data_IF_377454054772
#
_entry.id   IF_377454054772
#
_cell.length_a   1.000
_cell.length_b   1.000
_cell.length_c   1.000
_cell.angle_alpha   90.00
_cell.angle_beta   90.00
_cell.angle_gamma   90.00
#
_symmetry.space_group_name_H-M   'P 1'
#
loop_
_entity.id
_entity.type
_entity.pdbx_description
1 polymer ?
#
# COMPACT_ATOMS: atom_id res chain seq x y z
N UNK A 1 -20.32 -36.06 38.49
CA UNK A 1 -19.28 -36.15 37.72
C UNK A 1 -20.03 -35.80 36.16
N UNK A 2 -19.75 -34.38 35.36
CA UNK A 2 -18.84 -34.14 35.42
C UNK A 2 -18.48 -34.42 34.08
N UNK A 3 -19.03 -33.19 33.05
CA UNK A 3 -18.83 -33.55 31.45
C UNK A 3 -18.94 -32.23 30.91
N UNK A 4 -18.30 -31.25 31.64
CA UNK A 4 -18.38 -30.20 30.59
C UNK A 4 -17.99 -29.97 29.28
N UNK A 5 -18.78 -29.69 27.44
CA UNK A 5 -19.17 -29.57 26.55
C UNK A 5 -18.48 -28.42 26.35
N UNK A 6 -17.04 -27.99 25.88
CA UNK A 6 -16.65 -26.74 25.85
C UNK A 6 -17.21 -25.80 24.70
N UNK A 7 -17.52 -24.98 24.69
CA UNK A 7 -18.03 -23.83 23.83
C UNK A 7 -16.96 -23.56 22.96
N UNK A 8 -17.34 -24.14 21.57
CA UNK A 8 -16.54 -23.65 20.42
C UNK A 8 -16.54 -21.80 20.56
N UNK A 9 -15.75 -21.23 20.84
CA UNK A 9 -15.17 -20.27 20.30
C UNK A 9 -15.83 -19.70 19.45
N UNK A 10 -16.48 -18.67 18.93
CA UNK A 10 -17.06 -17.57 17.62
C UNK A 10 -15.61 -17.77 17.19
N UNK A 11 -16.19 -18.89 15.60
CA UNK A 11 -14.38 -18.45 14.70
C UNK A 11 -14.66 -17.70 13.86
N UNK A 12 -13.82 -16.75 14.04
CA UNK A 12 -13.73 -15.54 13.47
C UNK A 12 -13.03 -15.81 12.11
N UNK A 13 -13.40 -15.35 10.82
CA UNK A 13 -13.01 -16.10 9.63
C UNK A 13 -12.20 -15.45 9.49
N UNK A 14 -10.77 -16.47 8.41
CA UNK A 14 -9.17 -16.29 8.48
C UNK A 14 -9.20 -15.04 7.96
N UNK A 15 -8.18 -14.25 8.04
CA UNK A 15 -7.58 -12.88 7.62
C UNK A 15 -7.87 -13.33 5.42
N UNK A 16 -8.31 -11.97 5.26
CA UNK A 16 -8.66 -11.90 3.67
C UNK A 16 -7.05 -12.71 3.30
N UNK A 17 -5.68 -12.67 3.35
CA UNK A 17 -4.69 -13.43 2.59
C UNK A 17 -4.66 -14.88 2.98
N UNK A 18 -5.45 -15.14 4.21
CA UNK A 18 -5.19 -16.89 4.42
C UNK A 18 -6.12 -17.62 3.64
N UNK A 19 -7.78 -16.57 2.90
CA UNK A 19 -8.28 -17.49 1.78
C UNK A 19 -8.10 -17.04 0.84
N UNK A 20 -6.96 -16.19 0.23
CA UNK A 20 -6.99 -15.81 -1.38
C UNK A 20 -5.53 -16.64 -1.52
N UNK A 21 -4.24 -17.15 -0.34
CA UNK A 21 -3.59 -18.16 -0.56
C UNK A 21 -4.05 -19.49 -0.36
N UNK A 22 -5.22 -19.61 0.16
CA UNK A 22 -5.97 -21.23 -0.13
C UNK A 22 -6.71 -21.20 -1.64
N UNK A 23 -6.67 -20.28 -2.03
CA UNK A 23 -7.36 -20.26 -3.63
C UNK A 23 -6.72 -20.33 -4.43
N UNK A 24 -5.04 -19.86 -4.23
CA UNK A 24 -4.23 -20.09 -5.04
C UNK A 24 -3.63 -21.42 -4.82
N UNK A 25 -3.60 -21.83 -4.12
CA UNK A 25 -3.43 -23.02 -3.81
C UNK A 25 -4.15 -24.32 -4.36
N UNK A 26 -5.33 -23.76 -4.12
CA UNK A 26 -6.46 -25.01 -4.69
C UNK A 26 -6.23 -24.68 -6.24
N UNK A 27 -6.24 -23.27 -7.04
CA UNK A 27 -5.47 -23.38 -8.70
C UNK A 27 -4.58 -24.30 -8.68
N UNK A 28 -3.67 -24.10 -8.21
CA UNK A 28 -2.08 -25.42 -8.19
C UNK A 28 -2.30 -26.68 -8.22
N UNK A 29 -3.53 -26.77 -7.25
CA UNK A 29 -3.54 -28.25 -7.25
C UNK A 29 -4.83 -28.93 -8.00
N UNK A 30 -5.60 -28.03 -8.78
CA UNK A 30 -6.41 -28.45 -9.57
C UNK A 30 -5.98 -27.94 -11.43
N UNK A 31 -4.89 -27.48 -11.58
CA UNK A 31 -3.91 -27.64 -12.57
C UNK A 31 -3.38 -28.70 -13.17
N UNK A 32 -2.99 -28.98 -11.82
CA UNK A 32 -1.96 -30.61 -11.61
C UNK A 32 -3.34 -32.27 -12.11
N UNK A 33 -4.21 -31.91 -11.66
CA UNK A 33 -5.06 -32.73 -11.81
C UNK A 33 -5.91 -32.35 -13.04
N UNK A 34 -5.30 -31.84 -14.33
CA UNK A 34 -6.03 -31.07 -15.37
C UNK A 34 -7.39 -30.55 -15.05
N UNK A 35 -8.06 -30.17 -14.19
CA UNK A 35 -9.54 -29.38 -14.01
C UNK A 35 -9.60 -28.09 -14.06
N UNK A 36 -9.22 -27.73 -15.55
CA UNK A 36 -9.18 -26.40 -15.89
C UNK A 36 -10.37 -25.27 -15.46
N UNK A 37 -11.76 -25.92 -15.96
CA UNK A 37 -12.80 -25.17 -15.68
C UNK A 37 -12.84 -24.83 -14.12
N UNK A 38 -12.78 -25.50 -13.12
CA UNK A 38 -12.54 -25.50 -11.57
C UNK A 38 -11.26 -24.51 -11.45
N UNK A 39 -9.89 -24.53 -12.03
CA UNK A 39 -8.97 -23.59 -11.57
C UNK A 39 -9.72 -21.89 -12.41
N UNK A 40 -10.32 -22.05 -12.94
CA UNK A 40 -10.90 -21.07 -13.60
C UNK A 40 -12.01 -19.96 -12.78
N UNK A 41 -13.31 -21.39 -12.06
CA UNK A 41 -13.89 -20.67 -11.44
C UNK A 41 -13.23 -20.28 -10.21
N UNK A 42 -12.56 -21.07 -9.53
CA UNK A 42 -11.38 -20.55 -8.45
C UNK A 42 -10.68 -19.17 -8.44
N UNK A 43 -10.41 -18.84 -9.62
CA UNK A 43 -9.72 -17.55 -10.17
C UNK A 43 -11.05 -15.84 -10.26
N UNK A 44 -12.04 -16.73 -10.48
CA UNK A 44 -12.87 -15.47 -10.37
C UNK A 44 -13.80 -15.61 -9.55
N UNK A 45 -13.58 -16.49 -8.54
CA UNK A 45 -13.87 -16.24 -6.76
C UNK A 45 -12.98 -15.45 -5.94
N UNK A 46 -11.51 -15.64 -6.54
CA UNK A 46 -10.27 -14.91 -5.94
C UNK A 46 -10.36 -13.04 -6.84
N UNK A 47 -10.47 -13.27 -7.73
CA UNK A 47 -10.73 -11.63 -8.54
C UNK A 47 -12.20 -10.64 -7.81
N UNK A 48 -12.78 -11.43 -7.65
CA UNK A 48 -14.21 -11.42 -6.69
C UNK A 48 -13.97 -10.41 -5.63
N UNK A 49 -12.99 -11.26 -4.60
CA UNK A 49 -13.71 -11.18 -3.48
C UNK A 49 -11.83 -9.90 -3.47
N UNK A 50 -11.11 -9.50 -4.17
CA UNK A 50 -10.08 -8.86 -4.50
C UNK A 50 -10.84 -6.91 -5.08
N UNK A 51 -12.45 -7.28 -5.38
CA UNK A 51 -12.97 -6.48 -5.65
C UNK A 51 -12.45 -5.70 -6.68
N UNK A 52 -12.21 -7.07 -7.82
CA UNK A 52 -11.59 -6.61 -9.16
C UNK A 52 -12.75 -7.19 -9.90
N UNK A 53 -14.03 -7.66 -10.18
CA UNK A 53 -15.41 -7.77 -10.15
C UNK A 53 -15.56 -6.47 -11.19
N UNK A 54 -15.95 -6.94 -12.63
CA UNK A 54 -15.99 -6.21 -13.88
C UNK A 54 -14.66 -5.34 -14.27
N UNK A 55 -13.17 -5.67 -14.19
CA UNK A 55 -12.09 -5.48 -14.93
C UNK A 55 -11.96 -6.90 -15.66
N UNK A 56 -13.17 -6.26 -17.07
CA UNK A 56 -12.84 -7.42 -17.89
C UNK A 56 -11.51 -6.97 -18.46
N UNK A 57 -10.46 -7.95 -19.19
CA UNK A 57 -9.59 -7.24 -20.40
C UNK A 57 -10.03 -6.23 -20.73
N UNK A 58 -11.15 -6.74 -21.44
CA UNK A 58 -11.52 -5.49 -22.42
C UNK A 58 -11.78 -3.89 -21.89
N UNK A 59 -12.30 -3.75 -20.88
CA UNK A 59 -13.30 -2.49 -20.00
C UNK A 59 -11.34 -1.56 -19.41
N UNK A 60 -10.50 -2.49 -18.94
CA UNK A 60 -9.08 -1.78 -18.69
C UNK A 60 -8.41 -1.74 -19.67
N UNK A 61 -8.29 -2.12 -21.12
CA UNK A 61 -7.53 -2.23 -22.19
C UNK A 61 -8.17 -1.05 -23.14
N UNK A 62 -9.54 -0.57 -23.11
CA UNK A 62 -9.92 0.16 -24.42
C UNK A 62 -11.40 0.91 -23.85
N UNK A 63 -11.11 0.92 -22.56
CA UNK A 63 -12.14 2.12 -22.15
C UNK A 63 -11.66 2.98 -21.08
N UNK A 64 -10.98 3.95 -20.86
CA UNK A 64 -10.13 5.30 -20.56
C UNK A 64 -9.26 4.19 -19.80
N UNK A 65 -7.74 4.23 -19.84
CA UNK A 65 -7.12 3.91 -18.99
C UNK A 65 -6.17 4.96 -18.28
N UNK A 66 -7.17 6.25 -17.57
CA UNK A 66 -7.34 7.10 -16.58
C UNK A 66 -7.54 6.63 -15.27
N UNK A 67 -8.46 5.44 -15.10
CA UNK A 67 -8.83 5.16 -14.03
C UNK A 67 -8.45 4.23 -13.06
N UNK A 68 -7.50 3.43 -13.17
CA UNK A 68 -6.86 2.15 -12.63
C UNK A 68 -6.33 2.46 -11.53
N UNK A 69 -5.93 3.49 -11.03
CA UNK A 69 -5.24 3.68 -9.66
C UNK A 69 -5.30 2.57 -8.74
N UNK A 70 -4.78 1.36 -9.42
CA UNK A 70 -4.88 0.45 -8.81
C UNK A 70 -4.47 0.20 -7.27
N UNK A 71 -4.24 -0.13 -6.28
CA UNK A 71 -4.00 -0.27 -4.95
C UNK A 71 -2.83 -1.43 -4.85
N UNK A 72 -2.97 -2.17 -5.57
CA UNK A 72 -1.77 -3.39 -6.09
C UNK A 72 -1.96 -3.71 -7.58
N UNK A 73 -0.99 -2.85 -8.22
CA UNK A 73 -1.04 -2.97 -9.36
C UNK A 73 -0.28 -4.60 -10.21
N UNK A 74 0.85 -4.86 -9.00
CA UNK A 74 1.57 -6.05 -9.26
C UNK A 74 0.81 -7.18 -9.41
N UNK A 75 -0.04 -7.48 -8.39
CA UNK A 75 -0.89 -8.57 -7.96
C UNK A 75 -2.40 -8.37 -8.62
N UNK A 76 -2.62 -7.24 -9.59
CA UNK A 76 -3.39 -7.29 -10.53
C UNK A 76 -2.56 -7.85 -11.87
N UNK A 77 -1.82 -7.67 -12.21
CA UNK A 77 -1.03 -8.09 -13.28
C UNK A 77 -0.91 -9.74 -13.85
N UNK A 78 -0.21 -10.26 -12.37
CA UNK A 78 -0.24 -11.60 -12.04
C UNK A 78 -1.76 -12.41 -12.04
N UNK A 79 -2.41 -11.84 -11.93
CA UNK A 79 -3.65 -12.19 -12.17
C UNK A 79 -4.31 -12.49 -13.38
N UNK A 80 -4.09 -11.31 -14.28
CA UNK A 80 -4.56 -11.20 -15.82
C UNK A 80 -4.09 -12.11 -16.70
N UNK A 81 -2.24 -12.06 -16.17
CA UNK A 81 -1.20 -13.67 -16.63
C UNK A 81 -2.25 -14.83 -16.43
N UNK A 82 -2.46 -15.19 -14.89
CA UNK A 82 -2.94 -16.55 -14.86
C UNK A 82 -4.17 -16.52 -15.71
N UNK A 83 -5.20 -15.69 -15.06
CA UNK A 83 -6.35 -15.45 -16.60
C UNK A 83 -6.22 -15.75 -17.57
N UNK A 84 -5.15 -15.15 -18.40
CA UNK A 84 -5.46 -15.39 -19.72
C UNK A 84 -4.35 -16.80 -20.17
N UNK A 85 -3.67 -17.40 -19.17
CA UNK A 85 -2.62 -19.24 -19.02
C UNK A 85 -3.91 -20.20 -19.16
N UNK A 86 -4.73 -19.79 -17.82
CA UNK A 86 -6.62 -20.70 -18.03
C UNK A 86 -7.01 -20.85 -19.05
N UNK A 87 -7.51 -19.53 -18.89
CA UNK A 87 -8.72 -19.17 -20.20
C UNK A 87 -8.48 -19.66 -21.72
N UNK A 88 -7.34 -18.90 -22.03
CA UNK A 88 -6.66 -18.62 -24.02
C UNK A 88 -4.91 -19.00 -23.78
N UNK A 89 -4.84 -20.78 -23.34
CA UNK A 89 -3.08 -21.37 -23.90
C UNK A 89 -3.02 -20.80 -25.20
N UNK A 90 -1.91 -20.42 -24.91
CA UNK A 90 -1.03 -20.62 -25.85
C UNK A 90 -0.50 -22.15 -26.47
N UNK A 91 -0.41 -22.39 -27.54
CA UNK A 91 -0.08 -23.65 -28.34
C UNK A 91 1.44 -24.22 -27.81
N UNK A 92 1.91 -23.12 -28.07
CA UNK A 92 3.66 -23.50 -27.97
C UNK A 92 4.06 -23.30 -26.56
N UNK A 93 3.77 -23.12 -25.67
CA UNK A 93 4.09 -23.01 -24.23
C UNK A 93 3.16 -24.22 -23.25
N UNK A 94 4.38 -24.43 -22.46
CA UNK A 94 3.30 -25.47 -21.40
C UNK A 94 3.26 -23.82 -20.28
N UNK A 95 1.75 -23.86 -20.51
CA UNK A 95 0.53 -23.15 -19.91
C UNK A 95 0.76 -23.61 -18.23
N UNK A 96 0.89 -24.62 -17.83
CA UNK A 96 1.11 -25.13 -16.41
C UNK A 96 2.27 -24.26 -15.37
N UNK A 97 3.29 -24.59 -16.43
CA UNK A 97 4.60 -23.73 -15.42
C UNK A 97 4.21 -22.30 -15.26
N UNK A 98 4.27 -21.75 -16.15
CA UNK A 98 3.72 -20.50 -15.85
C UNK A 98 2.87 -20.63 -15.17
N UNK A 99 1.86 -20.88 -15.09
CA UNK A 99 0.76 -20.30 -13.72
C UNK A 99 1.08 -20.95 -12.79
N UNK A 100 2.12 -22.54 -12.96
CA UNK A 100 2.44 -22.43 -11.01
C UNK A 100 3.39 -21.43 -10.70
N UNK A 101 4.05 -20.69 -11.69
CA UNK A 101 5.10 -19.44 -11.17
C UNK A 101 4.36 -18.31 -11.18
N UNK A 102 3.41 -17.63 -11.85
CA UNK A 102 2.36 -16.67 -11.59
C UNK A 102 1.77 -17.21 -10.16
N UNK A 103 1.19 -18.60 -9.47
CA UNK A 103 0.57 -18.60 -8.33
C UNK A 103 1.51 -18.41 -7.43
N UNK A 104 2.83 -18.87 -7.24
CA UNK A 104 4.21 -18.66 -6.49
C UNK A 104 4.73 -17.30 -6.30
N UNK A 105 3.96 -16.24 -7.42
CA UNK A 105 4.58 -14.98 -6.81
C UNK A 105 3.39 -13.80 -6.26
N UNK A 106 2.17 -14.35 -6.69
CA UNK A 106 1.06 -13.89 -6.37
C UNK A 106 0.47 -14.31 -5.10
N UNK A 107 1.30 -15.73 -4.47
CA UNK A 107 1.05 -16.12 -2.98
C UNK A 107 2.48 -14.93 -1.82
N UNK A 108 3.58 -15.06 -2.92
CA UNK A 108 4.45 -14.32 -2.47
C UNK A 108 3.73 -12.63 -2.02
N UNK A 109 3.32 -11.89 -2.79
CA UNK A 109 2.98 -10.56 -3.17
C UNK A 109 1.63 -10.57 -1.95
N UNK A 110 0.73 -11.50 -1.90
CA UNK A 110 -0.45 -11.34 -1.19
C UNK A 110 -0.37 -12.08 0.27
N UNK A 111 1.01 -12.48 0.59
CA UNK A 111 1.27 -12.66 1.93
C UNK A 111 2.20 -11.70 2.83
N UNK A 112 2.47 -12.11 4.15
CA UNK A 112 3.32 -10.71 5.14
C UNK A 112 4.83 -11.72 4.81
N UNK A 113 5.25 -10.37 4.06
CA UNK A 113 7.03 -11.04 3.91
C UNK A 113 8.31 -10.86 5.13
N UNK A 114 7.06 -9.58 6.27
CA UNK A 114 8.04 -9.54 7.50
C UNK A 114 8.94 -10.54 7.60
N UNK A 115 10.29 -10.31 8.12
CA UNK A 115 11.04 -11.44 8.81
C UNK A 115 10.48 -12.28 10.18
N UNK A 116 9.39 -11.67 10.58
CA UNK A 116 8.69 -12.16 11.82
C UNK A 116 7.85 -13.68 11.46
N UNK A 117 7.50 -14.17 9.74
CA UNK A 117 6.90 -15.03 9.60
C UNK A 117 7.52 -16.60 9.95
N UNK A 118 8.16 -16.56 11.45
CA UNK A 118 8.38 -17.73 12.13
C UNK A 118 6.94 -18.56 12.13
N UNK A 119 6.41 -19.72 11.42
CA UNK A 119 5.49 -20.12 11.63
C UNK A 119 5.00 -20.56 13.26
N UNK A 120 3.77 -20.03 13.45
CA UNK A 120 2.71 -20.47 14.14
C UNK A 120 2.94 -20.24 15.77
N UNK A 121 3.23 -18.41 16.18
CA UNK A 121 3.23 -18.01 17.45
C UNK A 121 1.93 -17.95 17.69
N UNK A 122 1.35 -18.52 19.03
CA UNK A 122 0.20 -18.58 19.76
C UNK A 122 0.22 -17.34 20.45
N UNK A 123 -1.23 -17.38 20.27
CA UNK A 123 -1.53 -15.62 20.34
C UNK A 123 -1.40 -14.78 21.89
N UNK A 124 -0.53 -15.62 22.71
CA UNK A 124 0.03 -15.49 24.07
C UNK A 124 1.28 -14.77 23.54
N UNK A 125 1.96 -15.15 22.86
CA UNK A 125 3.34 -14.54 22.72
C UNK A 125 3.30 -13.16 21.88
N UNK A 126 2.74 -12.70 21.26
CA UNK A 126 1.69 -10.94 20.51
C UNK A 126 1.90 -9.99 21.57
N UNK A 127 1.46 -10.54 22.72
CA UNK A 127 1.54 -9.32 23.40
C UNK A 127 3.15 -9.17 24.00
N UNK A 128 3.78 -9.74 24.12
CA UNK A 128 5.57 -9.63 24.76
C UNK A 128 5.91 -9.25 23.57
N UNK A 129 5.79 -9.45 22.53
CA UNK A 129 5.84 -8.95 21.13
C UNK A 129 5.59 -7.54 20.37
N UNK A 130 4.44 -7.02 21.36
CA UNK A 130 4.15 -5.39 20.99
C UNK A 130 4.43 -5.19 22.09
N UNK A 131 4.68 -5.50 22.90
CA UNK A 131 5.66 -4.13 24.54
C UNK A 131 6.82 -4.52 23.51
N UNK A 132 8.07 -5.44 23.41
CA UNK A 132 9.33 -5.23 22.74
C UNK A 132 9.23 -4.21 21.62
N UNK A 133 8.58 -4.59 20.78
CA UNK A 133 8.30 -3.48 19.28
C UNK A 133 8.54 -2.31 19.97
N UNK A 134 7.27 -1.82 21.02
CA UNK A 134 7.27 -0.47 21.79
C UNK A 134 7.63 -0.12 22.20
N UNK A 135 8.41 -0.80 23.09
CA UNK A 135 9.78 -0.15 23.88
C UNK A 135 10.91 -0.69 23.67
N UNK A 136 11.75 -1.34 22.30
CA UNK A 136 12.84 -1.39 21.34
C UNK A 136 12.59 0.23 20.81
N UNK A 137 13.70 1.03 21.55
CA UNK A 137 14.03 2.11 21.62
C UNK A 137 14.36 2.58 20.23
N UNK A 138 13.31 3.47 19.98
CA UNK A 138 13.09 4.10 18.67
C UNK A 138 14.67 4.76 18.06
N UNK A 139 15.46 3.64 17.73
CA UNK A 139 17.06 4.09 17.10
C UNK A 139 16.73 4.01 15.63
N UNK A 140 15.27 4.29 15.32
CA UNK A 140 15.10 4.35 13.53
C UNK A 140 13.51 5.19 13.80
N UNK A 141 13.13 6.41 12.85
CA UNK A 141 11.94 6.90 12.72
C UNK A 141 10.40 5.91 12.38
N UNK A 142 11.38 4.59 12.62
CA UNK A 142 9.72 3.87 12.58
C UNK A 142 9.23 3.16 13.13
N UNK A 143 7.99 2.81 12.95
CA UNK A 143 7.19 2.03 13.66
C UNK A 143 6.90 0.49 13.01
N UNK A 144 7.05 -0.67 12.99
CA UNK A 144 7.00 -2.09 12.43
C UNK A 144 5.90 -2.79 13.27
N UNK A 145 4.85 -3.11 13.12
CA UNK A 145 4.21 -4.22 13.93
C UNK A 145 3.25 -4.81 12.73
N UNK A 146 4.05 -5.12 11.58
CA UNK A 146 3.53 -6.04 10.38
C UNK A 146 3.86 -7.24 10.77
N UNK A 147 2.48 -7.81 10.33
CA UNK A 147 2.01 -9.38 10.53
C UNK A 147 1.93 -10.32 12.11
N UNK A 148 1.28 -8.41 12.77
CA UNK A 148 1.11 -8.81 14.45
C UNK A 148 -0.20 -8.99 14.51
N UNK A 149 -1.12 -10.00 14.65
CA UNK A 149 -2.57 -9.66 14.80
C UNK A 149 -2.58 -8.97 15.44
N UNK A 150 -3.74 -7.73 15.86
CA UNK A 150 -3.79 -6.57 16.72
C UNK A 150 -5.49 -7.17 17.41
N UNK A 151 -5.26 -7.03 18.72
CA UNK A 151 -6.95 -6.73 18.71
C UNK A 151 -7.29 -5.04 19.60
N UNK A 152 -8.39 -5.06 19.60
CA UNK A 152 -8.79 -3.70 20.30
C UNK A 152 -8.23 -2.91 21.14
N UNK A 153 -7.70 -4.06 22.40
CA UNK A 153 -7.10 -3.60 23.46
C UNK A 153 -5.10 -3.22 23.11
N UNK A 154 -4.76 -4.20 21.78
CA UNK A 154 -3.76 -3.59 21.34
C UNK A 154 -3.80 -2.39 20.75
N UNK A 155 -5.02 -2.03 20.00
CA UNK A 155 -5.25 -0.66 19.26
C UNK A 155 -5.32 0.28 20.14
N UNK A 156 -5.66 0.02 21.52
CA UNK A 156 -5.97 1.57 22.53
C UNK A 156 -4.53 1.49 22.85
N UNK A 157 -3.67 0.25 23.16
CA UNK A 157 -2.26 0.87 23.76
C UNK A 157 -1.20 1.86 22.70
N UNK A 158 -1.43 1.65 21.42
CA UNK A 158 -1.13 1.81 19.95
C UNK A 158 -1.26 3.56 20.22
N UNK A 159 -2.68 3.34 19.69
CA UNK A 159 -3.04 5.05 20.24
C UNK A 159 -2.42 5.67 21.40
N UNK A 160 -2.57 5.75 22.79
CA UNK A 160 -1.86 6.05 23.47
C UNK A 160 -0.48 6.20 24.10
N UNK A 161 0.13 5.02 23.04
CA UNK A 161 1.86 5.11 22.84
C UNK A 161 2.07 6.25 21.78
N UNK A 162 1.41 6.32 20.30
CA UNK A 162 1.62 7.33 19.42
C UNK A 162 0.74 8.62 19.95
N UNK A 163 0.18 9.32 20.69
CA UNK A 163 0.08 9.94 21.61
C UNK A 163 1.45 10.89 21.87
N UNK A 164 2.00 9.99 22.79
CA UNK A 164 3.01 10.14 24.11
C UNK A 164 4.32 10.14 22.76
N UNK A 165 4.78 9.75 22.49
CA UNK A 165 6.34 9.18 21.91
C UNK A 165 5.48 9.47 20.52
N UNK A 166 5.03 9.51 19.62
CA UNK A 166 4.89 9.61 17.87
C UNK A 166 5.34 10.44 17.20
N UNK A 167 5.77 11.86 17.88
CA UNK A 167 6.16 13.29 16.97
C UNK A 167 7.49 13.17 16.02
N UNK A 168 8.51 11.81 16.61
CA UNK A 168 9.28 11.43 15.60
C UNK A 168 9.13 10.82 14.18
N UNK A 169 7.99 10.05 14.33
CA UNK A 169 7.75 8.97 13.38
C UNK A 169 7.52 9.16 12.14
N UNK A 170 8.16 8.63 10.91
CA UNK A 170 8.20 8.85 9.88
C UNK A 170 7.48 7.56 8.88
N UNK A 171 7.35 6.87 9.90
CA UNK A 171 6.91 5.30 8.78
C UNK A 171 6.03 4.30 9.96
N UNK A 172 5.21 4.10 9.80
CA UNK A 172 4.12 3.60 10.39
C UNK A 172 3.83 2.36 9.42
N UNK A 173 3.94 1.20 10.19
CA UNK A 173 3.65 -0.43 9.21
C UNK A 173 2.42 -1.41 10.12
N UNK A 174 1.68 -1.49 9.66
CA UNK A 174 0.51 -1.97 10.14
C UNK A 174 -0.11 -2.55 9.30
N UNK A 175 0.78 -3.60 8.45
CA UNK A 175 0.50 -4.41 7.16
C UNK A 175 0.35 -6.02 7.98
N UNK A 176 -0.99 -6.18 7.34
CA UNK A 176 -1.51 -7.88 8.00
C UNK A 176 -1.61 -7.98 9.77
N UNK A 177 -2.01 -6.67 10.11
CA UNK A 177 -2.19 -7.02 11.41
C UNK A 177 -3.56 -7.24 11.87
N UNK A 178 -4.51 -7.75 11.09
CA UNK A 178 -5.88 -8.21 11.51
C UNK A 178 -6.79 -6.82 11.78
N UNK A 179 -6.33 -5.18 11.54
CA UNK A 179 -6.80 -4.18 11.20
C UNK A 179 -8.22 -4.20 10.50
N UNK A 180 -9.55 -4.00 11.59
CA UNK A 180 -11.03 -3.68 10.43
C UNK A 180 -10.85 -1.75 10.46
N UNK A 181 -12.22 -1.69 10.17
CA UNK A 181 -12.43 -0.17 10.17
C UNK A 181 -12.76 0.11 11.24
N UNK A 182 -13.20 -0.36 12.13
CA UNK A 182 -13.52 0.23 13.59
C UNK A 182 -12.30 0.48 14.18
N UNK A 183 -11.07 -0.86 14.15
CA UNK A 183 -10.02 -0.49 15.11
C UNK A 183 -9.20 0.90 13.81
N UNK A 184 -9.01 0.90 12.86
CA UNK A 184 -8.51 2.14 12.00
C UNK A 184 -9.19 3.84 12.06
N UNK A 185 -10.96 3.24 12.36
CA UNK A 185 -11.18 4.79 12.83
C UNK A 185 -10.65 5.25 14.40
N UNK A 186 -10.76 4.42 15.20
CA UNK A 186 -9.86 4.43 16.58
C UNK A 186 -8.58 5.14 16.28
N UNK A 187 -7.94 4.66 15.43
CA UNK A 187 -6.05 4.86 15.32
C UNK A 187 -6.38 6.61 14.24
N UNK A 188 -7.04 6.27 13.74
CA UNK A 188 -6.96 7.53 12.78
C UNK A 188 -6.59 9.32 13.57
N UNK A 189 -7.17 9.01 14.58
CA UNK A 189 -7.08 10.43 15.74
C UNK A 189 -5.50 10.90 15.71
N UNK A 190 -4.62 9.64 15.98
CA UNK A 190 -3.80 9.38 16.67
C UNK A 190 -2.70 9.63 15.14
N UNK A 191 -2.75 9.30 14.41
CA UNK A 191 -2.09 8.64 13.38
C UNK A 191 -1.93 10.52 12.31
N UNK A 192 -3.03 10.48 12.16
CA UNK A 192 -3.11 12.14 11.18
C UNK A 192 -2.76 13.12 12.15
N UNK A 193 -2.47 13.08 13.44
CA UNK A 193 -1.86 13.88 14.46
C UNK A 193 -0.10 14.35 14.29
N UNK A 194 0.19 12.83 13.55
CA UNK A 194 1.76 12.89 13.68
C UNK A 194 2.48 13.64 12.58
N UNK A 195 3.86 14.39 13.36
CA UNK A 195 3.59 15.76 12.51
C UNK A 195 4.67 15.57 11.30
N UNK A 196 5.40 14.35 11.19
CA UNK A 196 6.67 13.98 10.97
C UNK A 196 5.96 12.71 9.40
N UNK A 197 4.61 11.99 10.01
CA UNK A 197 4.42 11.04 9.12
C UNK A 197 4.07 11.02 7.59
N UNK A 198 5.31 10.50 7.00
CA UNK A 198 5.42 10.38 5.36
C UNK A 198 4.62 9.06 4.43
N UNK A 199 4.75 7.83 5.52
CA UNK A 199 4.56 7.00 4.98
C UNK A 199 3.60 5.74 6.26
N UNK A 200 2.30 5.45 5.63
CA UNK A 200 1.52 4.49 6.33
C UNK A 200 0.97 2.87 5.64
N UNK A 201 1.34 2.52 6.09
CA UNK A 201 1.42 0.41 5.44
C UNK A 201 -0.17 0.07 6.25
N UNK A 202 -0.91 -0.52 5.63
CA UNK A 202 -2.32 -0.74 5.70
C UNK A 202 -2.99 -1.67 5.30
N UNK A 203 -1.64 -2.46 4.18
CA UNK A 203 -1.92 -3.59 3.17
C UNK A 203 -2.35 -4.79 4.13
N UNK A 204 -3.76 -5.90 3.79
CA UNK A 204 -3.50 -6.82 4.30
C UNK A 204 -4.29 -7.70 5.18
N UNK A 205 -4.36 -6.30 5.41
CA UNK A 205 -5.86 -5.64 6.63
C UNK A 205 -7.46 -6.19 5.95
N UNK A 206 -8.44 -5.78 7.14
CA UNK A 206 -9.79 -6.17 6.83
C UNK A 206 -10.36 -5.09 6.91
N UNK A 207 -9.67 -4.09 5.45
CA UNK A 207 -10.46 -2.61 5.82
C UNK A 207 -11.34 -3.05 3.91
N UNK A 208 -12.18 -2.33 4.36
CA UNK A 208 -13.36 -1.81 3.64
C UNK A 208 -13.42 -0.44 3.03
N UNK A 209 -14.11 -0.14 1.64
CA UNK A 209 -14.29 1.16 1.32
C UNK A 209 -15.14 2.31 2.66
N UNK A 210 -15.40 1.50 3.05
CA UNK A 210 -15.87 2.52 4.43
C UNK A 210 -14.24 3.54 5.19
N UNK A 211 -13.30 2.46 5.06
CA UNK A 211 -11.69 3.38 5.73
C UNK A 211 -11.72 4.21 4.71
N UNK A 212 -11.54 3.77 3.14
CA UNK A 212 -10.98 4.31 2.43
C UNK A 212 -11.64 5.95 2.08
N UNK A 213 -13.32 5.86 2.18
CA UNK A 213 -13.73 7.03 1.87
C UNK A 213 -13.14 7.68 3.45
N UNK A 214 -13.05 7.72 4.67
CA UNK A 214 -12.53 8.37 5.82
C UNK A 214 -11.54 8.66 5.39
N UNK A 215 -10.60 8.23 5.17
CA UNK A 215 -9.03 8.54 4.66
C UNK A 215 -9.42 9.42 3.51
N UNK A 216 -10.05 9.39 2.61
CA UNK A 216 -10.41 10.43 1.86
C UNK A 216 -10.55 12.03 2.11
N UNK A 217 -11.80 11.53 2.83
CA UNK A 217 -12.68 12.76 3.26
C UNK A 217 -11.41 13.72 4.56
N UNK A 218 -10.61 12.49 5.28
CA UNK A 218 -9.73 13.38 6.55
C UNK A 218 -8.67 14.30 5.34
N UNK A 219 -7.87 13.31 3.83
CA UNK A 219 -7.18 14.78 3.15
C UNK A 219 -7.67 15.84 3.32
N UNK A 220 -9.04 16.55 2.71
CA UNK A 220 -9.58 17.07 2.68
C UNK A 220 -9.24 18.60 3.39
N UNK A 221 -8.38 18.10 4.90
CA UNK A 221 -8.34 18.77 6.05
C UNK A 221 -7.02 18.95 5.93
N UNK A 222 -6.32 19.88 5.71
CA UNK A 222 -4.62 20.24 5.79
C UNK A 222 -4.10 20.27 7.04
N UNK A 223 -4.27 19.99 8.20
CA UNK A 223 -3.66 19.90 9.60
C UNK A 223 -4.43 18.56 9.62
N UNK A 224 -4.71 17.66 9.54
CA UNK A 224 -5.05 16.23 9.21
C UNK A 224 -3.66 15.89 8.53
N UNK A 225 -2.46 14.52 8.99
CA UNK A 225 -1.36 14.47 8.00
C UNK A 225 -0.71 15.08 7.28
N UNK A 226 -0.37 16.16 8.15
CA UNK A 226 0.54 17.35 7.13
C UNK A 226 1.58 16.96 6.43
N UNK A 227 2.13 15.87 6.85
CA UNK A 227 3.43 15.11 5.71
C UNK A 227 3.03 13.82 5.24
N UNK A 228 1.78 13.25 5.13
CA UNK A 228 1.47 12.11 4.77
C UNK A 228 1.63 12.36 3.04
N UNK A 229 2.55 11.29 2.70
CA UNK A 229 2.53 11.39 1.24
C UNK A 229 2.24 9.50 0.51
N UNK A 230 2.26 8.57 1.33
CA UNK A 230 2.25 7.61 0.53
C UNK A 230 1.35 6.86 1.84
N UNK A 231 0.03 6.10 0.77
CA UNK A 231 -0.63 4.97 2.03
C UNK A 231 -0.82 3.68 1.26
N UNK A 232 -0.24 2.43 1.49
CA UNK A 232 -0.45 1.24 1.24
C UNK A 232 -1.92 0.84 1.38
N UNK A 233 -2.77 0.61 0.50
CA UNK A 233 -4.10 -0.38 1.01
C UNK A 233 -4.28 -1.50 -0.10
N UNK A 234 -3.29 -2.36 -0.25
CA UNK A 234 -3.19 -3.66 -1.03
C UNK A 234 -3.66 -4.32 -0.48
N UNK A 235 -4.14 -5.48 -1.12
CA UNK A 235 -4.63 -6.75 0.01
C UNK A 235 -5.86 -6.79 0.82
N UNK A 236 -6.85 -5.65 0.95
CA UNK A 236 -7.79 -5.83 2.01
C UNK A 236 -9.04 -5.90 1.01
N UNK A 237 -10.06 -5.96 1.88
CA UNK A 237 -11.45 -6.44 1.09
C UNK A 237 -11.89 -6.01 0.03
N UNK A 238 -12.38 -4.83 0.19
CA UNK A 238 -12.92 -4.23 -0.50
C UNK A 238 -12.35 -2.93 -1.10
N UNK A 239 -11.43 -2.82 -1.53
CA UNK A 239 -10.43 -1.81 -1.82
C UNK A 239 -9.39 -2.56 -3.29
N UNK A 240 -9.83 -2.07 -4.30
CA UNK A 240 -9.32 -2.19 -5.82
C UNK A 240 -8.34 -0.87 -6.32
N UNK A 241 -9.09 -0.08 -5.51
CA UNK A 241 -8.52 1.23 -6.14
C UNK A 241 -8.34 2.38 -5.39
N UNK A 242 -7.75 3.48 -5.70
CA UNK A 242 -7.35 4.69 -4.54
C UNK A 242 -8.29 6.09 -5.20
N UNK A 243 -8.96 6.04 -4.86
CA UNK A 243 -9.96 7.71 -4.97
C UNK A 243 -8.88 8.63 -5.90
N UNK A 244 -9.00 9.37 -6.36
CA UNK A 244 -8.71 10.40 -7.55
C UNK A 244 -8.38 11.39 -6.18
N UNK A 245 -9.11 11.80 -5.22
CA UNK A 245 -9.53 12.84 -4.21
C UNK A 245 -7.88 12.25 -3.17
N UNK A 246 -7.67 11.42 -2.61
CA UNK A 246 -6.75 10.44 -1.65
C UNK A 246 -5.34 10.97 -2.46
N UNK A 247 -5.43 10.43 -3.51
CA UNK A 247 -4.36 10.61 -4.61
C UNK A 247 -3.83 12.20 -4.71
N UNK A 248 -4.66 13.38 -5.18
CA UNK A 248 -4.18 14.04 -5.02
C UNK A 248 -3.76 14.92 -3.63
N UNK A 249 -4.50 14.97 -2.77
CA UNK A 249 -4.74 14.79 -1.32
C UNK A 249 -2.97 14.39 -0.72
N UNK A 250 -2.30 13.44 -1.17
CA UNK A 250 -1.54 13.18 -1.08
C UNK A 250 -0.07 13.50 -1.87
N UNK A 251 -0.64 13.74 -3.12
CA UNK A 251 0.68 14.05 -4.10
C UNK A 251 0.67 16.22 -3.35
N UNK A 252 0.06 16.59 -3.04
CA UNK A 252 -0.26 18.36 -2.69
C UNK A 252 0.83 18.00 -1.25
N UNK A 253 0.69 17.22 -0.58
CA UNK A 253 1.34 17.14 0.56
C UNK A 253 3.10 16.52 0.39
N UNK A 254 2.94 16.24 -0.60
CA UNK A 254 4.45 15.56 -0.78
C UNK A 254 5.27 16.70 -1.75
N UNK A 255 4.75 17.58 -2.70
CA UNK A 255 5.25 18.58 -3.30
C UNK A 255 5.47 19.84 -2.13
N UNK A 256 4.70 19.48 -1.43
CA UNK A 256 5.38 20.43 -0.15
C UNK A 256 6.70 20.18 0.55
N UNK A 257 7.25 18.83 1.39
CA UNK A 257 8.19 18.53 0.99
C UNK A 257 9.12 18.37 0.20
N UNK A 258 9.44 18.63 -1.12
CA UNK A 258 10.18 18.67 -2.14
C UNK A 258 10.03 19.84 -3.02
N UNK A 259 10.54 20.72 -2.37
CA UNK A 259 11.03 22.21 -2.82
C UNK A 259 11.89 21.68 -4.13
N UNK A 260 11.03 21.28 -5.11
CA UNK A 260 12.08 21.44 -6.50
C UNK A 260 12.36 22.80 -6.89
N UNK A 261 13.66 23.42 -6.84
CA UNK A 261 14.25 24.81 -7.18
C UNK A 261 13.12 25.16 -8.49
N UNK A 262 11.64 25.75 -8.49
CA UNK A 262 11.51 26.51 -9.75
C UNK A 262 12.61 27.06 -10.92
N UNK A 263 12.83 26.35 -11.60
CA UNK A 263 13.78 27.07 -12.31
C UNK A 263 13.09 28.00 -13.23
N UNK A 264 12.71 29.40 -13.23
CA UNK A 264 11.99 30.11 -14.11
C UNK A 264 12.66 30.37 -15.24
N UNK A 265 12.07 29.89 -16.36
CA UNK A 265 12.68 29.89 -17.41
C UNK A 265 12.50 31.36 -17.61
N UNK A 266 13.50 32.83 -17.97
CA UNK A 266 13.35 33.72 -18.55
C UNK A 266 13.29 33.67 -19.56
N UNK A 267 11.79 33.91 -20.64
CA UNK A 267 11.42 33.78 -21.78
C UNK A 267 12.16 35.45 -22.31
N UNK A 268 13.15 35.13 -22.90
CA UNK A 268 14.38 36.20 -23.60
C UNK A 268 13.29 36.13 -25.00
N UNK A 269 12.58 37.42 -24.65
CA UNK A 269 11.82 37.95 -26.04
C UNK A 269 11.74 39.50 -25.68
N UNK A 270 13.08 40.18 -26.50
CA UNK A 270 12.49 40.48 -27.77
C UNK A 270 14.16 41.41 -28.43
N UNK A 271 13.86 41.46 -29.34
CA UNK A 271 15.02 42.52 -30.96
C UNK A 271 16.22 42.61 -31.16
N UNK A 272 16.44 41.79 -32.29
CA UNK A 272 17.74 42.20 -32.87
C UNK A 272 18.03 43.56 -33.06
N UNK A 273 19.03 44.43 -33.58
CA UNK A 273 19.29 45.67 -34.16
C UNK A 273 20.67 45.38 -34.69
N UNK A 274 21.57 44.61 -35.14
CA UNK A 274 22.16 45.39 -36.20
C UNK A 274 23.26 46.22 -35.76
N UNK A 275 24.92 45.24 -36.33
CA UNK A 275 25.78 45.98 -37.12
C UNK A 275 27.13 46.34 -36.41
N UNK A 276 28.27 45.47 -36.77
CA UNK A 276 29.21 46.19 -37.80
C UNK A 276 30.26 46.96 -36.53
N UNK A 277 31.39 47.12 -36.07
CA UNK A 277 32.63 47.73 -36.04
C UNK A 277 34.00 46.88 -34.94
N UNK A 278 34.74 47.13 -35.54
CA UNK A 278 36.25 46.87 -35.25
C UNK A 278 36.70 46.94 -33.77
N UNK A 279 37.68 46.84 -33.26
CA UNK A 279 38.92 47.38 -32.27
C UNK A 279 38.84 47.11 -30.82
N UNK A 280 39.91 46.42 -30.73
CA UNK A 280 40.91 46.50 -29.60
C UNK A 280 41.86 47.62 -29.43
N UNK A 281 42.24 48.49 -28.37
CA UNK A 281 42.54 47.78 -27.10
C UNK A 281 42.08 48.49 -26.07
N UNK A 282 42.54 48.60 -24.67
CA UNK A 282 43.42 49.13 -23.38
C UNK A 282 43.00 49.06 -22.46
N UNK A 283 44.16 48.86 -21.26
CA UNK A 283 43.89 48.49 -20.21
C UNK A 283 44.17 49.94 -19.40
N UNK A 284 43.11 50.24 -18.19
CA UNK A 284 43.83 51.17 -17.18
C UNK A 284 43.32 50.38 -15.80
N UNK A 285 43.95 50.78 -14.88
CA UNK A 285 43.71 50.37 -13.35
C UNK A 285 42.93 51.66 -12.65
N UNK A 286 42.78 51.33 -11.38
CA UNK A 286 42.99 51.94 -10.01
C UNK A 286 40.86 51.53 -9.04
N UNK A 287 41.43 51.43 -8.43
CA UNK A 287 41.14 51.65 -7.29
C UNK A 287 40.38 52.97 -6.31
N UNK A 288 38.87 52.99 -5.30
CA UNK A 288 38.91 54.30 -4.90
C UNK A 288 37.60 53.93 -4.79
N UNK A 289 36.51 53.17 -4.14
CA UNK A 289 36.28 54.35 -2.05
C UNK A 289 34.96 55.61 -2.60
N UNK A 290 33.71 54.93 -1.97
CA UNK A 290 32.88 55.41 -1.24
C UNK A 290 32.46 57.04 -2.24
N UNK A 291 31.00 56.84 -2.31
CA UNK A 291 30.00 56.74 -1.57
C UNK A 291 28.55 56.55 -2.24
#
# INVERSE_FOLDING_TARGET
>A
GGGASGRRGSGASPAPYVRRVGWLREIQATIREHKREHAVHILRLLRKDLGLEGTFLNEVLYKNATFLNLVDPISHDLLMSLARDLQCPKKEYDPWKSSDRICRQLIYHLTPHSKWHRHGMPRRKSQVCLKTSLQKKVSQDSMDLSGIPLTMRDVHRMAYYLQNNGDHLTSVDLSFTELNDDMVRLLLPFLWALPKLTHLSLNGNRLTRATMKELTDTMKDMNKFPCLAWVDLGNNVDVSSMPQPLLVGLRKRLSQQTTLPTIYEALDCDSEISTAGSTLPRAFSQQGCER
#
